data_IF_923213217130
#
_entry.id   IF_923213217130
#
_cell.length_a   1.000
_cell.length_b   1.000
_cell.length_c   1.000
_cell.angle_alpha   90.00
_cell.angle_beta   90.00
_cell.angle_gamma   90.00
#
_symmetry.space_group_name_H-M   'P 1'
#
loop_
_entity.id
_entity.type
_entity.pdbx_description
1 polymer ?
#
# COMPACT_ATOMS: atom_id res chain seq x y z
N UNK A 1 6.82 5.89 15.64
CA UNK A 1 8.31 6.36 15.62
C UNK A 1 8.02 7.65 14.27
N UNK A 2 7.61 7.27 12.84
CA UNK A 2 7.30 8.36 12.08
C UNK A 2 6.50 9.73 12.42
N UNK A 3 5.38 9.48 13.38
CA UNK A 3 4.19 10.67 13.82
C UNK A 3 5.51 11.60 14.43
N UNK A 4 6.05 10.80 15.33
CA UNK A 4 6.96 11.28 16.72
C UNK A 4 8.09 12.24 15.65
N UNK A 5 8.67 11.66 14.88
CA UNK A 5 9.79 12.02 13.79
C UNK A 5 9.03 13.33 12.95
N UNK A 6 7.87 13.72 12.95
CA UNK A 6 7.39 14.67 11.80
C UNK A 6 7.38 13.85 10.63
N UNK A 7 7.39 12.62 9.53
CA UNK A 7 7.57 12.35 8.93
C UNK A 7 6.22 12.24 8.11
N UNK A 8 6.34 11.95 6.71
CA UNK A 8 5.16 12.02 6.34
C UNK A 8 4.34 10.55 6.20
N UNK A 9 3.11 10.49 6.49
CA UNK A 9 2.39 9.33 6.74
C UNK A 9 1.59 9.29 5.76
N UNK A 10 1.36 8.09 4.73
CA UNK A 10 0.55 8.05 4.02
C UNK A 10 -0.48 6.74 4.34
N UNK A 11 -1.36 6.51 4.13
CA UNK A 11 -2.99 5.37 4.45
C UNK A 11 -3.67 5.02 3.04
N UNK A 12 -3.08 4.07 2.79
CA UNK A 12 -3.95 3.90 1.57
C UNK A 12 -5.45 2.91 1.74
N UNK A 13 -6.40 2.96 1.46
CA UNK A 13 -7.31 1.96 0.92
C UNK A 13 -7.79 1.89 -0.53
N UNK A 14 -8.45 0.52 -0.35
CA UNK A 14 -9.46 -0.11 -1.37
C UNK A 14 -10.72 0.68 -1.16
N UNK A 15 -10.79 1.34 -2.43
CA UNK A 15 -12.38 1.96 -2.76
C UNK A 15 -13.27 2.05 -4.09
N UNK A 16 -13.36 0.83 -4.47
CA UNK A 16 -14.28 0.18 -5.62
C UNK A 16 -15.82 0.88 -5.45
N UNK A 17 -15.80 1.25 -6.98
CA UNK A 17 -17.41 1.24 -7.38
C UNK A 17 -17.70 -0.20 -7.15
N UNK A 18 -19.18 -0.03 -7.22
CA UNK A 18 -20.37 -1.50 -6.86
C UNK A 18 -20.01 -2.18 -7.65
N UNK A 19 -19.96 -1.63 -8.92
CA UNK A 19 -19.24 -2.28 -10.40
C UNK A 19 -18.31 -2.23 -11.12
N UNK A 20 -17.25 -2.98 -11.08
CA UNK A 20 -16.22 -3.22 -11.22
C UNK A 20 -15.38 -4.71 -11.88
N UNK A 21 -14.64 -4.35 -12.75
CA UNK A 21 -14.28 -5.76 -13.44
C UNK A 21 -13.03 -6.21 -12.47
N UNK A 22 -12.76 -6.36 -11.28
CA UNK A 22 -12.30 -6.44 -10.17
C UNK A 22 -12.92 -7.36 -9.23
N UNK A 23 -13.80 -7.18 -9.64
CA UNK A 23 -14.71 -8.23 -8.50
C UNK A 23 -15.72 -9.72 -9.89
N UNK A 24 -15.70 -10.76 -8.86
CA UNK A 24 -16.04 -11.97 -9.78
C UNK A 24 -17.59 -11.52 -10.52
N UNK A 25 -18.39 -10.91 -10.04
CA UNK A 25 -19.64 -11.17 -10.84
C UNK A 25 -19.27 -9.94 -12.11
N UNK A 26 -18.41 -9.31 -12.51
CA UNK A 26 -17.45 -8.60 -13.53
C UNK A 26 -16.69 -9.19 -14.26
N UNK A 27 -16.17 -10.31 -13.78
CA UNK A 27 -15.16 -11.34 -14.56
C UNK A 27 -14.18 -11.14 -13.88
N UNK A 28 -13.84 -10.55 -12.87
CA UNK A 28 -12.54 -10.59 -11.92
C UNK A 28 -12.40 -11.62 -10.84
N UNK A 29 -11.45 -11.74 -10.60
CA UNK A 29 -10.56 -12.42 -9.04
C UNK A 29 -11.31 -12.32 -8.12
N UNK A 30 -11.94 -11.22 -7.21
CA UNK A 30 -11.84 -11.21 -6.07
C UNK A 30 -13.65 -11.14 -6.33
N UNK A 31 -14.03 -11.39 -5.00
CA UNK A 31 -15.46 -11.45 -4.35
C UNK A 31 -15.51 -9.91 -3.87
N UNK A 32 -16.95 -9.67 -3.64
CA UNK A 32 -17.32 -7.78 -3.71
C UNK A 32 -16.50 -7.70 -2.44
N UNK A 33 -15.88 -6.71 -1.86
CA UNK A 33 -15.42 -6.05 -1.33
C UNK A 33 -14.93 -4.43 -1.22
N UNK A 34 -14.92 -3.71 -0.12
CA UNK A 34 -14.38 -2.13 0.07
C UNK A 34 -15.13 -1.60 -1.12
N UNK A 35 -16.33 -1.50 -1.03
CA UNK A 35 -17.20 -0.67 -2.00
C UNK A 35 -16.78 0.29 -1.30
N UNK A 36 -17.48 1.53 -1.84
CA UNK A 36 -17.08 3.03 -1.98
C UNK A 36 -18.38 3.25 -0.76
N UNK A 37 -18.01 4.39 0.55
CA UNK A 37 -18.81 4.51 1.02
C UNK A 37 -19.56 3.66 2.28
N UNK A 38 -19.41 2.05 2.19
CA UNK A 38 -19.45 0.81 3.24
C UNK A 38 -18.54 0.73 4.38
N UNK A 39 -18.78 0.62 5.48
CA UNK A 39 -17.77 -0.25 6.53
C UNK A 39 -16.88 -1.21 5.84
N UNK A 40 -17.16 -1.76 5.12
CA UNK A 40 -16.02 -2.39 4.42
C UNK A 40 -14.70 -1.82 4.18
N UNK A 41 -14.85 -0.99 3.12
CA UNK A 41 -13.95 -0.12 2.92
C UNK A 41 -13.18 1.06 3.87
N UNK A 42 -13.79 0.64 5.07
CA UNK A 42 -13.20 1.90 6.40
C UNK A 42 -11.74 1.21 6.78
N UNK A 43 -11.12 1.95 7.43
CA UNK A 43 -9.43 1.26 8.17
C UNK A 43 -10.12 0.74 9.02
N UNK A 44 -9.46 -0.02 9.77
CA UNK A 44 -9.84 -1.15 10.99
C UNK A 44 -9.73 -0.06 12.17
N UNK A 45 -10.89 -0.25 13.08
CA UNK A 45 -11.13 0.62 13.82
C UNK A 45 -9.97 0.67 15.26
N UNK A 46 -9.32 -0.22 15.14
CA UNK A 46 -7.94 -0.28 15.99
C UNK A 46 -6.65 0.32 15.36
N UNK A 47 -6.42 0.89 13.72
CA UNK A 47 -5.63 1.58 13.32
C UNK A 47 -5.73 2.76 13.79
N UNK A 48 -4.99 3.60 14.52
CA UNK A 48 -4.92 4.70 15.16
C UNK A 48 -3.84 5.65 14.16
N UNK A 49 -4.52 6.01 13.05
CA UNK A 49 -3.60 6.50 11.89
C UNK A 49 -3.82 8.72 13.18
N UNK A 50 -2.40 8.89 12.91
CA UNK A 50 -2.13 9.98 13.43
C UNK A 50 -3.45 11.32 12.45
N UNK A 51 -3.42 12.48 13.10
CA UNK A 51 -4.01 13.22 12.26
C UNK A 51 -3.98 14.14 10.90
N UNK A 52 -2.55 13.95 10.72
CA UNK A 52 -2.07 14.44 9.96
C UNK A 52 -1.38 13.27 8.59
N UNK A 53 -2.15 12.37 9.13
CA UNK A 53 -2.16 11.10 7.62
C UNK A 53 -2.70 11.64 6.52
N UNK A 54 -2.11 11.66 5.18
CA UNK A 54 -2.91 11.64 3.99
C UNK A 54 -3.48 10.51 3.86
N UNK A 55 -5.01 10.78 3.29
CA UNK A 55 -5.29 8.97 3.17
C UNK A 55 -5.31 9.20 1.55
N UNK A 56 -5.04 7.72 1.02
CA UNK A 56 -5.12 7.81 -0.60
C UNK A 56 -6.34 6.43 -0.67
N UNK A 57 -6.85 6.72 -1.93
CA UNK A 57 -7.87 6.33 -2.33
C UNK A 57 -7.40 5.29 -3.89
N UNK A 58 -7.54 3.82 -3.72
CA UNK A 58 -6.94 3.12 -4.95
C UNK A 58 -8.76 2.61 -5.27
N UNK A 59 -8.23 1.62 -6.88
CA UNK A 59 -9.26 0.73 -7.31
C UNK A 59 -10.83 1.43 -7.26
N UNK A 60 -10.35 2.75 -7.82
CA UNK A 60 -11.74 3.93 -8.38
C UNK A 60 -11.78 3.45 -9.36
N UNK A 61 -10.90 3.04 -10.29
CA UNK A 61 -11.27 2.65 -12.03
C UNK A 61 -12.03 1.38 -12.15
N UNK A 62 -13.03 1.77 -12.35
CA UNK A 62 -13.77 0.12 -12.78
C UNK A 62 -13.25 -0.85 -13.83
N UNK A 63 -12.29 -0.49 -14.68
CA UNK A 63 -11.42 -1.28 -15.17
C UNK A 63 -10.46 -1.79 -14.87
N UNK A 64 -9.88 -1.11 -14.01
CA UNK A 64 -8.64 -1.57 -13.42
C UNK A 64 -8.58 -2.47 -12.34
N UNK A 65 -7.17 -3.72 -12.24
CA UNK A 65 -7.17 -3.88 -10.49
C UNK A 65 -7.16 -2.81 -9.31
N UNK A 66 -6.04 -2.33 -9.79
CA UNK A 66 -5.25 -1.31 -9.02
C UNK A 66 -4.74 -1.78 -7.46
N UNK A 67 -3.38 -2.76 -7.66
CA UNK A 67 -3.21 -3.57 -6.57
C UNK A 67 -2.04 -2.42 -5.78
N UNK A 68 -1.36 -1.22 -6.64
CA UNK A 68 -0.20 -0.30 -6.64
C UNK A 68 -0.55 0.68 -5.78
N UNK A 69 -0.36 1.42 -4.45
CA UNK A 69 -0.81 2.13 -4.15
C UNK A 69 -0.44 3.56 -4.83
N UNK A 70 0.35 3.40 -6.10
CA UNK A 70 0.75 4.43 -7.23
C UNK A 70 -0.08 4.66 -8.19
N UNK A 71 -1.42 4.11 -7.92
CA UNK A 71 -2.70 3.73 -8.94
C UNK A 71 -3.50 4.71 -7.83
N UNK A 72 -3.14 5.59 -7.22
CA UNK A 72 -4.11 5.91 -5.79
C UNK A 72 -3.89 7.41 -6.17
N UNK A 73 -4.89 7.99 -6.02
CA UNK A 73 -5.09 9.59 -5.27
C UNK A 73 -5.48 9.84 -3.60
N UNK A 74 -5.04 10.94 -3.52
CA UNK A 74 -6.07 11.61 -1.79
C UNK A 74 -7.56 12.53 -2.52
N UNK A 75 -8.17 12.80 -1.16
CA UNK A 75 -9.02 13.48 -1.56
C UNK A 75 -9.54 14.61 -2.56
N UNK A 76 -8.24 14.98 -2.77
CA UNK A 76 -7.89 16.23 -3.52
C UNK A 76 -8.25 15.73 -5.27
N UNK A 77 -7.99 14.70 -5.60
CA UNK A 77 -7.35 14.05 -6.76
C UNK A 77 -6.25 13.88 -6.88
N UNK A 78 -5.11 14.43 -6.10
CA UNK A 78 -3.50 14.64 -5.93
C UNK A 78 -3.00 12.90 -5.85
N UNK A 79 -2.50 12.33 -7.25
CA UNK A 79 -1.88 10.90 -7.55
C UNK A 79 -0.71 10.96 -6.10
N UNK A 80 -0.45 9.54 -5.86
CA UNK A 80 0.84 9.32 -4.74
C UNK A 80 1.96 10.13 -5.60
N UNK A 81 2.20 9.40 -6.79
CA UNK A 81 3.59 9.91 -6.55
C UNK A 81 4.05 11.39 -6.95
N UNK A 82 2.82 12.36 -7.44
CA UNK A 82 3.37 13.48 -7.54
C UNK A 82 3.40 13.93 -5.96
N UNK A 83 2.51 13.59 -4.95
CA UNK A 83 2.66 13.68 -3.45
C UNK A 83 3.90 13.57 -3.14
N UNK A 84 4.61 12.29 -3.18
CA UNK A 84 6.25 11.89 -2.99
C UNK A 84 7.23 13.08 -3.27
N UNK A 85 7.15 13.50 -4.86
CA UNK A 85 7.86 14.33 -5.26
C UNK A 85 8.11 16.30 -4.62
N UNK A 86 6.27 16.44 -4.67
CA UNK A 86 6.43 17.54 -4.07
C UNK A 86 6.61 17.88 -2.39
N UNK A 87 6.96 16.74 -1.74
CA UNK A 87 7.25 16.33 -0.52
C UNK A 87 8.62 16.24 -0.34
N UNK A 88 9.62 15.89 -1.97
CA UNK A 88 10.79 15.38 -1.52
C UNK A 88 10.99 14.04 -1.49
N UNK A 89 10.20 13.18 -0.99
CA UNK A 89 10.17 11.94 -0.56
C UNK A 89 11.21 10.96 -1.10
N UNK A 90 12.71 10.38 -0.65
CA UNK A 90 13.65 9.52 -1.38
C UNK A 90 13.20 8.09 -1.14
N UNK A 91 12.74 7.84 0.45
CA UNK A 91 12.83 6.76 1.00
C UNK A 91 11.36 6.20 1.02
N UNK A 92 11.15 5.09 1.21
CA UNK A 92 9.39 4.90 1.62
C UNK A 92 9.71 3.16 2.64
N UNK A 93 9.47 3.69 3.60
CA UNK A 93 8.58 2.39 4.66
C UNK A 93 7.28 1.66 4.15
N UNK A 94 7.08 0.43 3.66
CA UNK A 94 6.02 0.02 3.38
C UNK A 94 5.64 -1.15 4.50
N UNK A 95 4.43 -0.98 4.82
CA UNK A 95 3.53 -1.94 5.31
C UNK A 95 1.82 -2.18 5.16
N UNK A 96 1.28 -3.27 5.82
CA UNK A 96 -0.10 -3.53 5.30
C UNK A 96 -0.08 -4.73 4.79
N UNK A 97 -1.78 -4.64 4.28
CA UNK A 97 -1.68 -5.91 3.01
C UNK A 97 -2.36 -5.51 1.64
N UNK A 98 -2.38 -6.46 0.94
CA UNK A 98 -1.44 -7.94 1.12
C UNK A 98 0.10 -8.34 0.95
N UNK A 99 0.64 -8.80 1.50
CA UNK A 99 2.58 -8.77 1.24
C UNK A 99 2.17 -9.22 -0.41
N UNK A 100 1.32 -10.46 -0.66
CA UNK A 100 1.55 -10.98 -2.53
C UNK A 100 0.91 -10.08 -3.28
N UNK A 101 0.08 -8.96 -2.87
CA UNK A 101 -0.57 -8.33 -3.72
C UNK A 101 -0.18 -6.39 -3.95
N UNK A 102 -0.92 -5.55 -2.92
CA UNK A 102 -0.55 -4.38 -2.78
C UNK A 102 0.32 -4.07 -2.05
N UNK A 103 0.87 -4.35 -1.02
CA UNK A 103 2.12 -4.17 -0.71
C UNK A 103 3.78 -4.49 -1.76
N UNK A 104 3.16 -5.44 -2.56
CA UNK A 104 4.47 -6.14 -3.43
C UNK A 104 4.35 -5.06 -4.77
N UNK A 105 3.44 -5.39 -5.46
CA UNK A 105 2.77 -4.30 -6.03
C UNK A 105 3.37 -2.70 -5.89
N UNK A 106 2.93 -2.58 -4.91
CA UNK A 106 3.39 -0.98 -4.31
C UNK A 106 4.79 -0.90 -4.50
N UNK A 107 5.74 -1.77 -3.48
CA UNK A 107 7.19 -1.97 -3.68
C UNK A 107 7.68 -2.18 -4.76
N UNK A 108 7.11 -3.20 -6.13
CA UNK A 108 7.89 -2.81 -7.21
C UNK A 108 7.69 -1.52 -8.02
N UNK A 109 6.65 -1.13 -8.29
CA UNK A 109 6.51 0.38 -8.58
C UNK A 109 7.29 1.73 -8.06
N UNK A 110 7.68 1.43 -6.53
CA UNK A 110 8.19 2.74 -6.01
C UNK A 110 9.45 2.06 -6.44
N UNK A 111 10.40 1.22 -6.52
CA UNK A 111 11.40 1.17 -7.12
C UNK A 111 12.03 1.42 -8.60
N UNK A 112 10.58 0.80 -9.05
CA UNK A 112 10.84 1.25 -10.93
C UNK A 112 10.58 2.92 -10.95
N UNK A 113 10.26 3.72 -10.13
CA UNK A 113 10.32 4.62 -9.98
C UNK A 113 11.09 5.37 -9.49
N UNK A 114 12.34 4.45 -8.68
CA UNK A 114 13.63 5.11 -8.03
C UNK A 114 13.71 5.19 -6.76
N UNK A 115 12.95 5.22 -5.80
CA UNK A 115 12.72 5.07 -4.30
C UNK A 115 13.60 4.22 -3.54
N UNK A 116 14.45 4.18 -2.70
CA UNK A 116 14.50 3.24 -1.63
C UNK A 116 13.15 2.89 -1.04
N UNK A 117 13.19 1.32 -1.22
CA UNK A 117 12.59 0.89 -0.41
C UNK A 117 12.82 -0.22 0.63
N UNK A 118 12.28 -0.07 2.07
CA UNK A 118 12.25 -0.64 3.27
C UNK A 118 10.66 -1.37 3.31
N UNK A 119 10.68 -2.83 3.44
CA UNK A 119 9.19 -3.41 3.65
C UNK A 119 9.68 -4.00 5.14
N UNK A 120 8.32 -3.48 5.83
CA UNK A 120 7.97 -4.08 7.22
C UNK A 120 7.37 -5.22 7.89
N UNK A 121 8.68 -6.37 7.87
CA UNK A 121 8.17 -7.96 7.65
C UNK A 121 7.52 -8.15 8.66
N UNK A 122 7.32 -7.66 10.31
CA UNK A 122 6.51 -7.41 11.33
C UNK A 122 5.20 -6.47 10.88
N UNK A 123 4.85 -5.59 10.24
CA UNK A 123 3.79 -5.03 9.59
C UNK A 123 3.16 -5.75 8.61
N UNK A 124 3.47 -6.92 7.84
CA UNK A 124 2.73 -7.39 6.51
C UNK A 124 2.09 -8.56 6.60
N UNK A 125 0.79 -8.83 6.10
CA UNK A 125 0.75 -10.41 5.95
C UNK A 125 -0.85 -10.62 4.79
N UNK A 126 -0.33 -11.84 4.16
CA UNK A 126 -0.44 -12.22 2.55
C UNK A 126 -1.91 -12.76 2.36
N UNK A 127 -2.50 -12.80 1.96
CA UNK A 127 -4.03 -13.27 1.11
C UNK A 127 -3.31 -15.21 1.15
N UNK A 128 -2.07 -15.61 0.58
CA UNK A 128 -1.77 -16.84 0.10
C UNK A 128 -2.57 -17.54 -1.11
N UNK A 129 -3.02 -16.91 -1.59
CA UNK A 129 -4.46 -17.33 -2.42
C UNK A 129 -4.00 -18.82 -2.70
N UNK A 130 -2.51 -19.28 -3.13
CA UNK A 130 -1.83 -20.32 -3.32
C UNK A 130 -0.80 -19.97 -2.47
N UNK A 131 -0.30 -21.65 -1.92
CA UNK A 131 0.53 -22.10 -1.15
C UNK A 131 1.98 -21.09 -1.38
N UNK A 132 2.24 -20.14 -0.33
CA UNK A 132 3.69 -20.01 -0.29
C UNK A 132 3.80 -18.76 -1.24
N UNK A 133 2.58 -17.97 -2.04
CA UNK A 133 2.10 -17.12 -2.39
C UNK A 133 2.71 -15.30 -2.11
N UNK A 134 2.82 -15.43 -0.43
CA UNK A 134 3.28 -14.50 -0.01
C UNK A 134 5.38 -14.42 0.25
N UNK A 135 5.87 -15.50 0.49
CA UNK A 135 7.16 -16.05 0.57
C UNK A 135 7.39 -15.92 -1.06
N UNK A 136 6.56 -15.88 -2.18
CA UNK A 136 7.35 -15.92 -3.20
C UNK A 136 7.67 -14.15 -3.46
N UNK A 137 6.92 -13.74 -3.24
CA UNK A 137 6.06 -12.08 -3.31
C UNK A 137 7.42 -11.49 -2.89
N UNK A 138 7.24 -11.80 -1.20
CA UNK A 138 8.71 -11.26 -0.45
C UNK A 138 10.04 -11.66 -1.48
N UNK A 139 9.90 -12.77 -1.56
CA UNK A 139 11.60 -13.34 -2.23
C UNK A 139 11.72 -12.14 -3.84
N UNK A 140 10.74 -11.71 -4.63
CA UNK A 140 10.74 -10.85 -5.31
C UNK A 140 11.12 -9.74 -5.14
N UNK A 141 10.58 -8.86 -4.57
CA UNK A 141 10.91 -7.89 -3.66
C UNK A 141 11.84 -7.46 -3.26
N UNK A 142 12.83 -8.13 -2.40
CA UNK A 142 14.24 -8.26 -2.12
C UNK A 142 15.12 -8.38 -3.83
N UNK A 143 14.68 -9.82 -4.71
CA UNK A 143 15.51 -9.51 -5.59
C UNK A 143 15.49 -8.05 -6.35
N UNK A 144 14.67 -7.33 -6.30
CA UNK A 144 14.41 -5.76 -7.26
C UNK A 144 15.17 -4.74 -6.12
N UNK A 145 15.34 -5.00 -5.40
CA UNK A 145 16.04 -4.19 -4.42
C UNK A 145 15.95 -3.73 -3.12
N UNK A 146 14.31 -4.11 -3.08
CA UNK A 146 13.81 -3.54 -1.52
C UNK A 146 14.63 -4.15 -0.43
N UNK A 147 14.79 -3.66 0.95
CA UNK A 147 15.34 -3.95 1.90
C UNK A 147 13.94 -4.87 2.94
N UNK A 148 14.35 -5.70 3.43
CA UNK A 148 13.33 -6.11 4.37
C UNK A 148 13.98 -5.86 5.97
N UNK A 149 12.91 -5.12 6.66
CA UNK A 149 13.45 -4.98 8.15
C UNK A 149 12.18 -5.27 9.19
N UNK A 150 12.18 -4.70 10.10
CA UNK A 150 11.38 -5.02 11.24
C UNK A 150 11.53 -4.40 11.60
N UNK A 151 10.48 -3.60 12.74
CA UNK A 151 10.34 -2.21 13.39
C UNK A 151 11.35 -2.36 14.66
N UNK A 152 11.80 -3.33 15.01
CA UNK A 152 12.49 -3.07 16.55
C UNK A 152 13.90 -3.12 16.48
N UNK A 153 14.54 -4.03 14.63
CA UNK A 153 15.68 -3.33 14.51
C UNK A 153 15.97 -2.36 13.79
N UNK A 154 15.17 -1.33 13.34
CA UNK A 154 15.56 -0.53 12.44
C UNK A 154 16.28 0.77 13.37
N UNK A 155 17.05 0.95 13.44
CA UNK A 155 17.80 2.63 13.90
C UNK A 155 17.01 3.00 13.31
N UNK A 156 16.46 4.26 13.31
CA UNK A 156 16.13 5.24 12.91
C UNK A 156 16.89 6.39 13.30
N UNK A 157 18.17 6.23 12.71
CA UNK A 157 19.09 7.33 12.62
C UNK A 157 18.83 8.48 13.05
N UNK A 158 19.46 9.48 14.16
CA UNK A 158 19.16 11.00 14.07
C UNK A 158 19.08 11.52 13.01
N UNK A 159 18.19 12.09 11.87
CA UNK A 159 18.77 12.81 11.15
C UNK A 159 18.21 14.51 11.53
#
# INVERSE_FOLDING_TARGET
>A
IFSQKKLPIFASRDWHPVRTRHFKDFGGTWPVHCIQNTEGASFHPKLKLPKQAILLYKGMDPKEDSYSVFQSEDSRGLGFLKLLKLLGIEELYIGGLAADYCVKFSTLDALKQGFKVKFLMDAIKGVDLKPDDSIRAIKEMIKKGAKKITLEKENFAHG
#
